data_IF_776730933690
#
_entry.id   IF_776730933690
#
_cell.length_a   1.000
_cell.length_b   1.000
_cell.length_c   1.000
_cell.angle_alpha   90.00
_cell.angle_beta   90.00
_cell.angle_gamma   90.00
#
_symmetry.space_group_name_H-M   'P 1'
#
loop_
_entity.id
_entity.type
_entity.pdbx_description
1 polymer ?
#
# COMPACT_ATOMS: atom_id res chain seq x y z
N UNK A 1 -23.49 17.28 -12.52
CA UNK A 1 -22.37 17.36 -11.31
C UNK A 1 -21.23 16.12 -11.29
N UNK A 2 -20.02 16.22 -12.10
CA UNK A 2 -19.34 15.02 -11.58
C UNK A 2 -17.89 15.91 -12.24
N UNK A 3 -17.78 16.97 -11.14
CA UNK A 3 -16.31 17.57 -10.80
C UNK A 3 -15.62 16.66 -10.47
N UNK A 4 -15.39 15.91 -11.26
CA UNK A 4 -13.73 15.05 -11.32
C UNK A 4 -12.85 15.77 -10.61
N UNK A 5 -12.32 15.33 -9.31
CA UNK A 5 -10.31 16.01 -9.03
C UNK A 5 -10.08 15.43 -9.36
N UNK A 6 -9.39 16.37 -10.32
CA UNK A 6 -8.08 15.90 -11.35
C UNK A 6 -6.89 15.67 -10.25
N UNK A 7 -6.13 14.87 -9.59
CA UNK A 7 -5.36 14.39 -8.50
C UNK A 7 -4.23 14.30 -9.42
N UNK A 8 -3.22 15.29 -10.00
CA UNK A 8 -2.17 15.37 -10.69
C UNK A 8 -1.08 14.96 -9.68
N UNK A 9 -0.11 14.43 -10.27
CA UNK A 9 1.05 13.55 -10.00
C UNK A 9 2.03 14.91 -9.20
N UNK A 10 1.92 15.27 -7.99
CA UNK A 10 3.43 16.16 -7.94
C UNK A 10 4.53 15.73 -7.65
N UNK A 11 5.21 15.83 -8.28
CA UNK A 11 6.69 15.04 -8.14
C UNK A 11 7.94 15.66 -7.37
N UNK A 12 7.09 16.67 -6.73
CA UNK A 12 8.07 17.37 -5.50
C UNK A 12 7.01 16.85 -4.23
N UNK A 13 6.10 16.29 -4.45
CA UNK A 13 5.38 15.89 -2.78
C UNK A 13 6.08 14.57 -3.11
N UNK A 14 6.02 13.95 -3.93
CA UNK A 14 6.62 12.22 -4.29
C UNK A 14 7.86 12.63 -3.51
N UNK A 15 9.20 13.26 -4.04
CA UNK A 15 10.09 13.42 -3.81
C UNK A 15 10.17 13.35 -2.21
N UNK A 16 9.50 14.11 -2.00
CA UNK A 16 9.39 14.92 -0.42
C UNK A 16 8.50 13.65 1.06
N UNK A 17 7.78 13.13 0.38
CA UNK A 17 7.20 12.13 0.83
C UNK A 17 8.11 10.39 0.65
N UNK A 18 8.54 10.39 -0.50
CA UNK A 18 9.85 9.26 -0.11
C UNK A 18 11.16 8.97 0.57
N UNK A 19 11.86 10.36 1.04
CA UNK A 19 12.51 11.10 2.04
C UNK A 19 12.17 10.60 3.21
N UNK A 20 11.44 11.31 3.51
CA UNK A 20 10.68 10.99 4.67
C UNK A 20 10.23 9.18 4.96
N UNK A 21 10.32 8.37 4.19
CA UNK A 21 9.99 7.03 4.19
C UNK A 21 11.00 6.72 4.32
N UNK A 22 12.68 6.90 3.42
CA UNK A 22 13.36 6.12 4.21
C UNK A 22 13.99 6.98 5.19
N UNK A 23 13.72 8.06 5.77
CA UNK A 23 14.02 8.10 7.02
C UNK A 23 13.42 7.41 8.45
N UNK A 24 11.92 7.28 8.20
CA UNK A 24 11.15 6.37 8.74
C UNK A 24 11.84 4.76 8.88
N UNK A 25 12.16 4.33 7.94
CA UNK A 25 12.64 3.28 7.97
C UNK A 25 14.24 3.05 8.57
N UNK A 26 14.07 3.92 9.31
CA UNK A 26 15.72 3.87 10.55
C UNK A 26 15.36 3.59 12.14
N UNK A 27 13.99 4.31 11.60
CA UNK A 27 13.72 4.61 13.49
C UNK A 27 13.03 3.05 13.50
N UNK A 28 12.99 3.01 15.57
CA UNK A 28 12.79 2.04 15.99
C UNK A 28 11.53 1.53 16.29
N UNK A 29 10.34 2.14 15.97
CA UNK A 29 9.31 2.41 15.45
C UNK A 29 8.65 1.55 14.43
N UNK A 30 10.04 1.44 13.37
CA UNK A 30 9.53 0.52 12.14
C UNK A 30 10.15 -0.66 12.28
N UNK A 31 11.33 -0.74 13.07
CA UNK A 31 11.90 -2.15 13.70
C UNK A 31 11.02 -3.19 14.15
N UNK A 32 10.07 -2.31 15.28
CA UNK A 32 9.58 -2.83 16.12
C UNK A 32 8.10 -3.26 15.24
N UNK A 33 7.89 -2.75 14.29
CA UNK A 33 6.61 -2.77 13.27
C UNK A 33 6.98 -3.79 12.45
N UNK A 34 8.19 -4.11 12.00
CA UNK A 34 8.55 -5.69 11.11
C UNK A 34 9.16 -6.53 11.87
N UNK A 35 9.59 -6.41 13.17
CA UNK A 35 9.55 -7.75 13.63
C UNK A 35 8.33 -8.61 14.36
N UNK A 36 7.32 -8.13 13.98
CA UNK A 36 5.98 -8.58 14.21
C UNK A 36 5.77 -9.76 13.29
N UNK A 37 6.51 -9.49 12.01
CA UNK A 37 6.61 -10.78 10.92
C UNK A 37 5.09 -10.96 10.59
N UNK A 38 4.34 -10.16 10.35
CA UNK A 38 3.01 -10.23 9.75
C UNK A 38 2.65 -9.06 8.30
N UNK A 39 2.51 -10.02 7.63
CA UNK A 39 2.35 -9.02 6.00
C UNK A 39 0.94 -8.41 6.63
N UNK A 40 0.63 -6.67 6.37
CA UNK A 40 -0.73 -6.21 6.41
C UNK A 40 -1.89 -6.82 5.21
N UNK A 41 -1.52 -7.34 4.38
CA UNK A 41 -2.56 -7.82 3.32
C UNK A 41 -3.11 -9.20 3.90
N UNK A 42 -2.21 -10.13 3.39
CA UNK A 42 -2.22 -11.44 3.67
C UNK A 42 -2.36 -12.14 4.94
N UNK A 43 -1.96 -10.98 6.12
CA UNK A 43 -1.75 -11.73 7.23
C UNK A 43 -0.87 -12.98 7.59
N UNK A 44 -0.47 -13.43 6.41
CA UNK A 44 0.81 -14.29 6.62
C UNK A 44 1.85 -13.92 7.44
N UNK A 45 2.98 -14.72 8.17
CA UNK A 45 4.12 -14.37 9.10
C UNK A 45 5.31 -14.86 8.43
N UNK A 46 6.03 -13.82 7.99
CA UNK A 46 7.22 -13.83 6.72
C UNK A 46 8.56 -13.25 8.02
N UNK A 47 9.92 -13.84 7.90
CA UNK A 47 11.21 -13.01 8.66
C UNK A 47 10.71 -11.97 8.12
N UNK A 48 11.45 -10.75 9.14
CA UNK A 48 11.70 -9.51 9.00
C UNK A 48 12.14 -8.97 7.56
N UNK A 49 13.34 -9.69 7.17
CA UNK A 49 13.99 -9.29 5.92
C UNK A 49 13.37 -9.34 4.78
N UNK A 50 12.15 -10.53 4.94
CA UNK A 50 11.03 -10.48 3.57
C UNK A 50 9.74 -9.47 3.93
N UNK A 51 10.03 -8.63 4.32
CA UNK A 51 8.67 -7.24 4.25
C UNK A 51 9.27 -6.29 4.26
N UNK A 52 8.70 -5.75 3.73
CA UNK A 52 8.28 -4.21 2.92
C UNK A 52 7.69 -3.09 3.09
N UNK A 53 8.35 -2.02 3.35
CA UNK A 53 7.74 -1.13 3.34
C UNK A 53 6.73 -0.48 2.53
N UNK A 54 5.37 -0.57 2.56
CA UNK A 54 4.18 -0.08 1.82
C UNK A 54 3.44 1.25 1.97
N UNK A 55 3.27 2.04 1.60
CA UNK A 55 1.73 3.04 1.48
C UNK A 55 0.25 2.49 1.05
N UNK A 56 -0.55 2.76 1.97
CA UNK A 56 -1.40 2.25 2.17
C UNK A 56 -2.57 2.72 0.86
N UNK A 57 -2.30 4.45 1.09
CA UNK A 57 -2.57 5.15 0.03
C UNK A 57 -1.33 5.62 -1.17
N UNK A 58 -1.07 5.15 -1.73
CA UNK A 58 -0.11 5.77 -2.95
C UNK A 58 0.23 7.21 -2.94
N UNK A 59 1.75 7.03 -2.90
CA UNK A 59 2.23 8.42 -3.11
C UNK A 59 1.90 9.45 -4.70
N UNK A 60 1.79 8.65 -5.62
CA UNK A 60 1.18 9.09 -6.67
C UNK A 60 -0.46 9.60 -6.32
N UNK A 61 -1.08 9.24 -5.49
CA UNK A 61 -2.67 9.77 -5.04
C UNK A 61 -2.75 10.29 -4.16
N UNK A 62 -1.70 11.56 -3.45
CA UNK A 62 -1.54 12.03 -2.87
C UNK A 62 -1.19 11.84 -0.97
N UNK A 63 -0.97 10.40 -1.10
CA UNK A 63 -0.65 9.75 0.50
C UNK A 63 0.36 10.49 0.65
N UNK A 64 0.54 9.98 2.28
CA UNK A 64 1.73 10.87 2.83
C UNK A 64 2.45 9.53 3.83
N UNK A 65 3.77 10.14 4.13
CA UNK A 65 4.80 8.86 4.85
C UNK A 65 4.47 8.86 6.38
N UNK A 66 3.44 8.41 6.75
CA UNK A 66 2.89 8.80 8.29
C UNK A 66 2.68 7.16 8.93
N UNK A 67 3.10 7.65 9.94
CA UNK A 67 2.75 5.86 10.85
C UNK A 67 1.29 5.46 10.67
N UNK A 68 0.27 5.99 10.35
CA UNK A 68 -0.94 5.86 9.80
C UNK A 68 -1.50 4.93 8.48
N UNK A 69 0.05 5.22 7.45
CA UNK A 69 -0.29 5.26 6.25
C UNK A 69 0.75 3.86 5.78
N UNK A 70 1.55 4.08 6.69
CA UNK A 70 2.93 3.14 6.56
C UNK A 70 2.92 1.68 6.81
N UNK A 71 2.79 0.49 6.29
CA UNK A 71 2.42 -0.86 6.49
C UNK A 71 3.94 -1.77 6.05
N UNK A 72 4.03 -2.59 6.80
CA UNK A 72 4.94 -4.12 6.63
C UNK A 72 3.75 -5.08 5.42
N UNK A 73 4.36 -5.38 4.11
CA UNK A 73 4.03 -6.29 3.79
C UNK A 73 5.03 -6.89 3.11
N UNK A 74 4.23 -8.40 2.52
CA UNK A 74 5.27 -9.31 2.12
C UNK A 74 5.47 -8.63 0.20
N UNK A 75 6.95 -8.95 -0.63
CA UNK A 75 6.92 -8.39 -1.75
C UNK A 75 5.71 -9.30 -2.70
N UNK A 76 5.36 -10.33 -2.71
CA UNK A 76 3.83 -10.34 -3.33
C UNK A 76 3.07 -9.88 -3.69
N UNK A 77 2.12 -9.64 -1.89
CA UNK A 77 1.57 -8.47 -1.57
C UNK A 77 1.97 -7.17 -2.47
N UNK A 78 3.12 -6.51 -2.26
CA UNK A 78 3.47 -5.17 -2.59
C UNK A 78 3.54 -5.18 -4.12
N UNK A 79 3.90 -5.97 -4.78
CA UNK A 79 3.30 -6.60 -6.42
C UNK A 79 2.52 -6.67 -6.94
N UNK A 80 1.51 -7.27 -6.32
CA UNK A 80 0.22 -7.33 -6.44
C UNK A 80 -0.77 -5.98 -6.59
N UNK A 81 -0.14 -5.03 -5.38
CA UNK A 81 -0.73 -3.98 -5.16
C UNK A 81 -0.72 -3.16 -6.17
N UNK A 82 0.45 -3.00 -6.61
CA UNK A 82 1.15 -2.13 -7.46
C UNK A 82 0.71 -0.28 -7.25
N UNK A 83 -0.48 0.27 -7.84
CA UNK A 83 -0.71 1.35 -7.56
C UNK A 83 -2.43 1.87 -7.26
N UNK A 84 -2.61 0.11 -6.81
CA UNK A 84 -3.89 -0.50 -6.36
C UNK A 84 -4.64 0.34 -4.60
N UNK A 85 -5.60 1.13 -4.75
CA UNK A 85 -5.96 1.06 -3.23
C UNK A 85 -6.97 -0.19 -2.25
N UNK A 86 -6.68 -0.48 -1.04
CA UNK A 86 -7.66 -1.30 -1.25
C UNK A 86 -8.92 -1.41 -1.03
N UNK A 87 -9.58 -0.08 -1.48
CA UNK A 87 -10.87 -0.41 -2.20
C UNK A 87 -11.09 -0.70 -3.60
N UNK A 88 -10.09 -0.48 -4.09
CA UNK A 88 -10.14 -0.65 -5.88
C UNK A 88 -9.90 -2.62 -6.17
N UNK A 89 -8.76 -3.13 -5.50
CA UNK A 89 -9.22 -4.33 -4.94
C UNK A 89 -9.97 -5.11 -4.52
N UNK A 90 -10.82 -4.35 -3.64
CA UNK A 90 -12.32 -5.13 -3.44
C UNK A 90 -13.24 -5.07 -4.58
N UNK A 91 -13.50 -4.08 -5.17
CA UNK A 91 -13.51 -3.95 -6.51
C UNK A 91 -13.82 -4.76 -7.33
N UNK A 92 -11.93 -4.93 -7.55
CA UNK A 92 -11.52 -6.22 -8.56
C UNK A 92 -12.24 -7.61 -7.76
N UNK A 93 -12.12 -8.10 -6.75
CA UNK A 93 -12.66 -8.74 -6.42
C UNK A 93 -14.40 -9.14 -6.35
N UNK A 94 -14.86 -8.47 -6.41
CA UNK A 94 -16.45 -8.09 -6.73
C UNK A 94 -16.25 -8.46 -8.10
N UNK A 95 -15.89 -7.50 -8.91
CA UNK A 95 -15.87 -8.07 -10.28
C UNK A 95 -15.80 -9.40 -10.73
N UNK A 96 -14.67 -9.84 -10.39
CA UNK A 96 -14.66 -11.82 -10.95
C UNK A 96 -15.44 -12.33 -9.79
N UNK A 97 -16.07 -12.43 -9.29
CA UNK A 97 -16.76 -12.72 -8.26
C UNK A 97 -18.52 -12.87 -9.38
N UNK A 98 -18.47 -11.60 -9.65
CA UNK A 98 -20.23 -11.72 -10.59
C UNK A 98 -19.77 -12.33 -11.66
N UNK A 99 -18.28 -11.99 -12.66
CA UNK A 99 -18.21 -12.63 -13.98
C UNK A 99 -18.40 -13.98 -13.74
N UNK A 100 -17.87 -14.33 -12.73
CA UNK A 100 -17.92 -16.36 -12.72
C UNK A 100 -19.05 -16.46 -12.73
N UNK A 101 -20.29 -16.33 -11.69
CA UNK A 101 -21.68 -16.04 -11.34
C UNK A 101 -22.52 -16.19 -12.57
N UNK A 102 -21.66 -15.24 -13.79
CA UNK A 102 -22.82 -14.77 -15.28
C UNK A 102 -22.42 -15.98 -16.48
N UNK A 103 -21.63 -16.76 -16.35
CA UNK A 103 -20.45 -17.40 -16.75
C UNK A 103 -21.19 -18.92 -16.82
N UNK A 104 -22.01 -19.72 -15.77
CA UNK A 104 -22.81 -20.76 -15.52
C UNK A 104 -24.39 -20.61 -15.85
#
# INVERSE_FOLDING_TARGET
MTDWIHIEKDPKHIAREKLKAQEMRKTQWWFNKISRGICHYCHATFSPEELTMDHVIPLSRGGRSTKGNIVPCCKDCNNKKKYLTPAEIVLDKLKQENAAQDGN
#
